data_IF_136997239595
#
_entry.id   IF_136997239595
#
_cell.length_a   1.000
_cell.length_b   1.000
_cell.length_c   1.000
_cell.angle_alpha   90.00
_cell.angle_beta   90.00
_cell.angle_gamma   90.00
#
_symmetry.space_group_name_H-M   'P 1'
#
loop_
_entity.id
_entity.type
_entity.pdbx_description
1 polymer ?
#
# COMPACT_ATOMS: atom_id res chain seq x y z
N UNK A 1 -49.62 52.92 42.15
CA UNK A 1 -49.85 51.99 40.72
C UNK A 1 -48.49 51.40 40.39
N UNK A 2 -48.66 50.20 40.53
CA UNK A 2 -47.06 49.22 40.43
C UNK A 2 -47.77 48.25 39.02
N UNK A 3 -47.18 48.47 37.91
CA UNK A 3 -46.60 47.98 36.58
C UNK A 3 -46.18 46.69 36.65
N UNK A 4 -47.12 45.50 36.62
CA UNK A 4 -46.26 44.27 36.48
C UNK A 4 -45.66 44.06 35.01
N UNK A 5 -45.00 43.83 34.64
CA UNK A 5 -43.90 43.34 33.15
C UNK A 5 -43.75 41.91 33.30
N UNK A 6 -44.70 41.12 32.36
CA UNK A 6 -44.89 39.90 32.06
C UNK A 6 -43.97 39.43 31.42
N UNK A 7 -42.27 39.08 31.41
CA UNK A 7 -41.33 38.38 30.64
C UNK A 7 -41.69 37.12 30.22
N UNK A 8 -42.33 37.12 28.88
CA UNK A 8 -42.97 35.50 28.52
C UNK A 8 -41.19 34.87 27.96
N UNK A 9 -40.63 33.84 28.47
CA UNK A 9 -39.70 32.91 28.72
C UNK A 9 -40.36 31.70 27.39
N UNK A 10 -39.08 31.93 26.39
CA UNK A 10 -39.60 31.14 25.41
C UNK A 10 -38.77 30.06 25.55
N UNK A 11 -38.76 28.87 25.79
CA UNK A 11 -37.90 27.83 25.94
C UNK A 11 -37.90 27.44 24.55
N UNK A 12 -36.79 27.26 24.02
CA UNK A 12 -36.02 26.55 22.61
C UNK A 12 -36.17 25.55 23.05
N UNK A 13 -37.02 24.28 23.09
CA UNK A 13 -36.42 22.62 23.45
C UNK A 13 -34.97 22.06 22.06
N UNK A 14 -34.23 22.16 22.19
CA UNK A 14 -32.89 21.76 21.85
C UNK A 14 -32.95 20.26 21.78
N UNK A 15 -33.61 19.62 20.35
CA UNK A 15 -33.42 17.87 20.84
C UNK A 15 -31.91 17.56 19.94
N UNK A 16 -31.09 16.48 20.58
CA UNK A 16 -29.99 15.81 20.41
C UNK A 16 -30.40 14.82 19.38
N UNK A 17 -29.52 15.09 18.56
CA UNK A 17 -28.75 14.52 17.16
C UNK A 17 -29.19 13.15 17.46
N UNK A 18 -30.23 12.32 16.44
CA UNK A 18 -30.18 10.77 16.76
C UNK A 18 -29.11 10.47 15.87
N UNK A 19 -27.94 9.60 16.31
CA UNK A 19 -27.03 8.84 15.68
C UNK A 19 -27.39 8.20 14.79
N UNK A 20 -28.76 7.54 14.06
CA UNK A 20 -28.86 6.46 13.19
C UNK A 20 -29.44 7.57 12.15
N UNK A 21 -29.88 8.54 12.28
CA UNK A 21 -30.22 9.76 11.11
C UNK A 21 -29.07 10.13 10.99
N UNK A 22 -27.41 10.98 12.20
CA UNK A 22 -26.93 11.04 11.40
C UNK A 22 -25.93 10.31 10.41
N UNK A 23 -25.95 8.63 11.15
CA UNK A 23 -25.14 7.72 10.18
C UNK A 23 -25.91 7.65 8.69
N UNK A 24 -26.95 7.65 9.07
CA UNK A 24 -27.48 7.52 7.37
C UNK A 24 -27.19 8.21 6.61
N UNK A 25 -27.31 9.76 7.40
CA UNK A 25 -26.69 10.86 6.18
C UNK A 25 -25.45 10.95 5.97
N UNK A 26 -24.50 10.53 6.65
CA UNK A 26 -23.10 9.98 6.18
C UNK A 26 -23.03 8.94 5.16
N UNK A 27 -24.07 8.01 5.17
CA UNK A 27 -23.51 6.96 4.01
C UNK A 27 -24.61 7.44 2.84
N UNK A 28 -25.54 7.98 2.58
CA UNK A 28 -26.32 8.95 1.67
C UNK A 28 -24.88 9.36 0.97
N UNK A 29 -24.42 10.55 1.61
CA UNK A 29 -23.42 11.39 0.97
C UNK A 29 -22.32 11.10 0.28
N UNK A 30 -21.73 10.04 1.32
CA UNK A 30 -20.91 9.20 1.19
C UNK A 30 -20.99 8.51 -0.95
N UNK A 31 -21.85 7.89 -0.88
CA UNK A 31 -22.58 7.23 -1.78
C UNK A 31 -23.14 8.47 -3.46
N UNK A 32 -23.38 9.58 -3.44
CA UNK A 32 -24.02 10.66 -3.67
C UNK A 32 -22.59 11.54 -4.27
N UNK A 33 -22.04 12.00 -2.92
CA UNK A 33 -21.33 13.18 -3.33
C UNK A 33 -19.78 12.83 -3.09
N UNK A 34 -19.59 11.63 -3.16
CA UNK A 34 -18.31 10.89 -2.73
C UNK A 34 -16.93 11.19 -3.55
N UNK A 35 -15.88 11.46 -3.74
CA UNK A 35 -15.09 11.74 -4.39
C UNK A 35 -13.61 10.44 -4.64
N UNK A 36 -14.11 9.54 -3.70
CA UNK A 36 -13.05 8.20 -3.29
C UNK A 36 -12.69 7.82 -5.02
N UNK A 37 -13.48 7.80 -6.07
CA UNK A 37 -13.27 7.36 -7.27
C UNK A 37 -12.44 7.74 -7.57
N UNK A 38 -12.74 9.12 -8.30
CA UNK A 38 -11.55 10.55 -8.70
C UNK A 38 -10.33 10.37 -8.26
N UNK A 39 -10.30 10.28 -6.82
CA UNK A 39 -9.16 10.46 -6.16
C UNK A 39 -8.36 9.45 -6.44
N UNK A 40 -8.64 8.19 -6.61
CA UNK A 40 -8.49 6.69 -6.73
C UNK A 40 -7.62 6.56 -8.19
N UNK A 41 -8.43 7.45 -9.38
CA UNK A 41 -7.89 7.44 -10.58
C UNK A 41 -6.96 8.32 -10.52
N UNK A 42 -6.95 9.60 -10.30
CA UNK A 42 -5.53 10.55 -10.18
C UNK A 42 -4.26 9.62 -9.40
N UNK A 43 -4.74 9.42 -8.35
CA UNK A 43 -3.28 8.56 -7.28
C UNK A 43 -2.74 7.34 -8.41
N UNK A 44 -3.33 6.92 -9.12
CA UNK A 44 -3.47 5.60 -9.56
C UNK A 44 -2.64 5.33 -11.09
N UNK A 45 -3.28 6.75 -11.80
CA UNK A 45 -3.40 6.96 -13.40
C UNK A 45 -2.34 8.10 -13.28
N UNK A 46 -2.43 9.06 -12.31
CA UNK A 46 -1.57 10.25 -13.23
C UNK A 46 -0.22 10.65 -12.25
N UNK A 47 -0.47 9.97 -10.78
CA UNK A 47 0.92 9.76 -10.03
C UNK A 47 1.55 8.06 -9.93
N UNK A 48 0.52 7.13 -9.92
CA UNK A 48 1.02 5.95 -10.46
C UNK A 48 1.62 5.12 -9.10
N UNK A 49 2.66 4.40 -9.70
CA UNK A 49 3.47 3.41 -8.50
C UNK A 49 4.20 4.54 -7.69
N UNK A 50 4.15 4.38 -6.06
CA UNK A 50 4.22 5.16 -5.21
C UNK A 50 4.80 4.28 -4.09
N UNK A 51 6.37 3.77 -4.00
CA UNK A 51 6.98 2.91 -3.23
C UNK A 51 7.57 4.19 -2.54
N UNK A 52 7.92 4.16 -1.29
CA UNK A 52 8.52 4.95 -0.17
C UNK A 52 10.03 5.36 -0.63
N UNK A 53 9.99 6.59 -0.15
CA UNK A 53 11.26 7.25 -0.54
C UNK A 53 11.50 7.85 -2.40
N UNK A 54 10.23 7.55 -3.36
CA UNK A 54 10.12 7.76 -4.48
C UNK A 54 9.93 9.03 -4.65
N UNK A 55 10.00 9.97 -5.55
CA UNK A 55 9.56 10.68 -5.99
C UNK A 55 7.97 11.01 -6.58
N UNK A 56 7.17 9.84 -6.61
CA UNK A 56 5.78 9.62 -7.27
C UNK A 56 5.11 9.65 -6.09
N UNK A 57 5.65 8.78 -4.69
CA UNK A 57 5.48 9.29 -3.32
C UNK A 57 5.63 10.63 -2.53
N UNK A 58 6.18 11.49 -3.19
CA UNK A 58 6.43 12.59 -2.68
C UNK A 58 5.20 13.71 -3.15
N UNK A 59 5.11 13.09 -4.33
CA UNK A 59 4.12 14.01 -5.43
C UNK A 59 2.78 13.57 -4.86
N UNK A 60 2.40 12.37 -4.38
CA UNK A 60 1.09 11.52 -3.72
C UNK A 60 1.05 12.48 -2.22
N UNK A 61 2.00 12.74 -1.52
CA UNK A 61 2.06 13.52 -0.29
C UNK A 61 1.35 14.68 -0.54
N UNK A 62 2.25 15.46 -1.45
CA UNK A 62 1.93 16.98 -1.38
C UNK A 62 0.80 16.90 -2.66
N UNK A 63 0.19 16.01 -3.09
CA UNK A 63 -1.33 16.34 -4.05
C UNK A 63 -2.53 15.97 -2.55
N UNK A 64 -2.25 15.40 -2.02
CA UNK A 64 -3.54 14.75 -0.64
C UNK A 64 -3.19 16.10 0.03
N UNK A 65 -2.41 16.72 0.73
CA UNK A 65 -2.16 17.70 1.28
C UNK A 65 -3.12 18.45 0.43
N UNK A 66 -2.59 19.18 -0.76
CA UNK A 66 -3.71 20.20 -1.29
C UNK A 66 -4.99 19.53 -1.93
N UNK A 67 -5.54 18.47 -2.17
CA UNK A 67 -6.69 17.56 -2.04
C UNK A 67 -7.58 17.99 -0.70
N UNK A 68 -6.62 17.68 0.99
CA UNK A 68 -7.37 17.65 2.19
C UNK A 68 -7.65 19.76 2.23
N UNK A 69 -6.78 20.84 2.19
CA UNK A 69 -6.74 21.91 2.09
C UNK A 69 -8.21 22.23 0.97
N UNK A 70 -8.77 21.58 0.24
CA UNK A 70 -9.66 22.45 -0.61
C UNK A 70 -11.19 21.93 -0.12
N UNK A 71 -10.88 20.67 0.47
CA UNK A 71 -12.08 20.11 0.91
C UNK A 71 -12.42 21.43 2.41
N UNK A 72 -11.37 21.87 3.07
CA UNK A 72 -11.71 23.12 4.20
C UNK A 72 -11.58 22.38 5.64
N UNK A 73 -10.87 21.53 6.03
CA UNK A 73 -10.86 20.70 6.90
C UNK A 73 -9.62 22.33 7.93
N UNK A 74 -10.29 21.64 9.56
CA UNK A 74 -9.39 22.61 10.17
C UNK A 74 -8.30 22.60 10.21
N UNK A 75 -7.00 21.82 10.16
CA UNK A 75 -5.98 21.99 10.18
C UNK A 75 -5.36 20.98 9.20
N UNK A 76 -4.61 21.21 8.50
CA UNK A 76 -3.40 20.12 7.42
C UNK A 76 -2.31 20.61 7.40
N UNK A 77 -1.17 19.49 7.85
CA UNK A 77 -0.16 19.74 7.90
C UNK A 77 0.84 18.60 7.18
N UNK A 78 2.04 18.64 7.05
CA UNK A 78 2.60 17.57 6.99
C UNK A 78 3.50 17.09 7.73
N UNK A 79 4.04 15.86 8.11
CA UNK A 79 5.20 15.29 8.73
C UNK A 79 5.84 14.95 8.51
N UNK A 80 7.33 15.10 8.90
CA UNK A 80 8.69 14.63 8.54
C UNK A 80 9.11 12.97 8.75
N UNK A 81 8.80 11.84 7.52
CA UNK A 81 9.10 10.73 8.22
C UNK A 81 10.42 10.16 7.40
N UNK A 82 11.24 9.99 8.05
CA UNK A 82 12.43 9.26 7.50
C UNK A 82 12.15 7.57 6.93
N UNK A 83 13.12 6.87 5.88
CA UNK A 83 12.29 5.85 5.11
C UNK A 83 13.20 5.57 4.21
N UNK A 84 13.42 4.26 4.48
CA UNK A 84 14.68 3.73 3.12
C UNK A 84 14.07 4.05 2.19
N UNK A 85 15.48 4.22 1.30
CA UNK A 85 15.40 4.58 -0.04
C UNK A 85 15.33 2.68 -1.00
N UNK A 86 14.50 2.41 -1.69
CA UNK A 86 15.29 1.13 -2.38
C UNK A 86 14.91 1.49 -4.08
N UNK A 87 15.81 1.53 -4.77
CA UNK A 87 15.56 1.80 -6.37
C UNK A 87 15.78 0.62 -7.13
N UNK A 88 14.52 -0.03 -7.90
CA UNK A 88 14.65 -1.86 -8.61
C UNK A 88 15.63 -1.08 -9.60
N UNK A 89 16.62 -2.13 -10.16
CA UNK A 89 17.66 -1.45 -10.88
C UNK A 89 16.59 -1.89 -12.50
N UNK A 90 17.13 -2.00 -13.63
CA UNK A 90 16.95 -2.60 -14.96
C UNK A 90 16.34 -4.45 -14.73
N UNK A 91 15.41 -4.26 -15.24
CA UNK A 91 14.33 -5.33 -15.47
C UNK A 91 15.24 -6.95 -15.32
N UNK A 92 14.65 -7.41 -14.57
CA UNK A 92 15.60 -8.86 -14.67
C UNK A 92 15.40 -9.64 -15.22
N UNK A 93 16.05 -10.69 -15.65
CA UNK A 93 15.94 -11.80 -16.85
C UNK A 93 16.39 -12.93 -16.51
N UNK A 94 15.47 -14.07 -16.24
CA UNK A 94 15.49 -15.54 -15.89
C UNK A 94 15.24 -16.51 -16.39
N UNK A 95 16.34 -17.83 -16.82
CA UNK A 95 15.91 -18.83 -17.14
C UNK A 95 16.03 -20.03 -16.99
N UNK A 96 15.26 -20.66 -16.83
CA UNK A 96 15.91 -22.79 -16.60
C UNK A 96 16.20 -23.17 -17.54
N UNK A 97 17.29 -23.52 -17.07
CA UNK A 97 18.14 -24.70 -18.18
C UNK A 97 18.12 -26.11 -17.79
N UNK A 98 17.07 -27.06 -18.53
CA UNK A 98 17.03 -28.34 -17.74
C UNK A 98 18.05 -29.38 -18.93
N UNK A 99 18.68 -28.84 -19.50
CA UNK A 99 19.64 -29.74 -20.42
C UNK A 99 21.27 -28.89 -20.56
N UNK A 100 21.84 -28.81 -21.13
CA UNK A 100 22.95 -27.90 -21.89
C UNK A 100 22.41 -26.84 -23.50
N UNK A 101 22.12 -25.93 -22.89
CA UNK A 101 21.67 -25.50 -24.63
C UNK A 101 20.52 -25.61 -24.40
N UNK A 102 19.51 -25.88 -23.77
CA UNK A 102 17.89 -26.09 -23.63
C UNK A 102 17.86 -25.41 -22.28
N UNK A 103 16.89 -23.94 -22.83
CA UNK A 103 16.73 -23.38 -21.58
C UNK A 103 14.83 -22.87 -21.92
N UNK A 104 14.40 -22.35 -21.21
CA UNK A 104 13.09 -21.85 -20.80
C UNK A 104 12.99 -20.79 -19.89
N UNK A 105 12.72 -19.35 -20.75
CA UNK A 105 12.64 -17.71 -20.00
C UNK A 105 11.85 -18.01 -19.28
N UNK A 106 11.87 -17.36 -17.90
CA UNK A 106 10.65 -17.47 -16.82
C UNK A 106 10.28 -15.92 -16.34
N UNK A 107 9.40 -15.81 -16.30
CA UNK A 107 8.67 -14.30 -15.64
C UNK A 107 9.59 -14.36 -13.93
N UNK A 108 10.40 -12.85 -14.13
CA UNK A 108 10.89 -12.58 -12.43
C UNK A 108 10.75 -11.70 -12.03
N UNK A 109 11.03 -11.06 -10.75
CA UNK A 109 10.88 -9.51 -10.31
C UNK A 109 11.33 -9.81 -9.34
N UNK A 110 12.61 -8.59 -8.76
CA UNK A 110 13.07 -8.72 -7.62
C UNK A 110 12.22 -8.42 -6.48
N UNK A 111 12.17 -8.69 -5.28
CA UNK A 111 11.92 -8.78 -3.69
C UNK A 111 12.53 -7.26 -3.80
N UNK A 112 11.28 -6.58 -3.40
CA UNK A 112 11.71 -4.95 -2.19
C UNK A 112 12.96 -5.13 -1.09
N UNK A 113 14.10 -4.62 -1.48
CA UNK A 113 15.46 -4.56 -0.87
C UNK A 113 16.56 -5.69 -1.13
N UNK A 114 15.81 -6.26 -1.74
CA UNK A 114 17.04 -7.20 -2.89
C UNK A 114 18.24 -6.66 -3.42
N UNK A 115 19.07 -6.60 -3.40
CA UNK A 115 20.57 -6.47 -3.93
C UNK A 115 20.57 -6.74 -5.49
N UNK A 116 21.75 -6.47 -6.35
CA UNK A 116 21.82 -7.18 -7.57
C UNK A 116 22.80 -8.60 -7.63
N UNK A 117 22.38 -9.15 -8.68
CA UNK A 117 23.17 -9.75 -8.79
C UNK A 117 24.74 -9.75 -10.05
N UNK A 118 25.65 -10.41 -9.60
CA UNK A 118 27.04 -9.84 -9.91
C UNK A 118 26.56 -9.41 -11.71
N UNK A 119 27.76 -8.87 -12.35
CA UNK A 119 27.45 -8.35 -13.53
C UNK A 119 27.21 -9.05 -14.98
N UNK A 120 27.95 -10.33 -14.83
CA UNK A 120 28.11 -11.81 -15.02
C UNK A 120 26.86 -12.40 -15.74
N UNK A 121 25.81 -12.05 -14.51
CA UNK A 121 25.06 -13.08 -13.58
C UNK A 121 24.67 -14.30 -13.12
N UNK A 122 24.07 -14.69 -12.17
CA UNK A 122 23.97 -15.94 -11.54
C UNK A 122 24.21 -17.30 -12.14
N UNK A 123 24.55 -17.74 -12.14
CA UNK A 123 23.61 -19.33 -12.73
C UNK A 123 24.71 -20.50 -11.78
N UNK A 124 23.64 -21.26 -10.90
CA UNK A 124 23.55 -22.09 -10.18
C UNK A 124 22.63 -23.24 -9.98
N UNK A 125 22.60 -24.57 -9.23
CA UNK A 125 22.16 -25.44 -8.98
C UNK A 125 20.99 -25.21 -8.41
N UNK A 126 19.30 -25.56 -8.61
CA UNK A 126 18.03 -25.04 -7.91
C UNK A 126 18.23 -26.47 -6.60
N UNK A 127 17.83 -25.61 -5.50
CA UNK A 127 17.18 -26.72 -4.28
C UNK A 127 15.76 -26.24 -4.36
N UNK A 128 14.79 -27.02 -4.00
CA UNK A 128 13.45 -27.20 -3.38
C UNK A 128 12.96 -27.14 -2.32
N UNK A 129 12.50 -26.37 -1.51
CA UNK A 129 11.89 -26.29 -0.45
C UNK A 129 10.55 -25.70 -0.44
N UNK A 130 9.85 -26.18 1.01
CA UNK A 130 8.84 -25.63 1.06
C UNK A 130 8.04 -24.57 1.72
N UNK A 131 9.05 -24.66 2.59
CA UNK A 131 9.15 -23.66 3.94
C UNK A 131 10.65 -23.41 4.46
N UNK A 132 10.71 -22.30 5.64
CA UNK A 132 12.00 -22.50 6.41
C UNK A 132 12.13 -23.64 6.99
N UNK A 133 11.32 -24.12 7.24
CA UNK A 133 11.47 -25.44 8.25
C UNK A 133 12.49 -26.60 7.43
N UNK A 134 12.25 -26.91 6.46
CA UNK A 134 12.76 -27.69 5.32
C UNK A 134 14.18 -27.33 5.14
N UNK A 135 14.02 -25.46 4.59
CA UNK A 135 15.50 -24.75 4.25
C UNK A 135 16.17 -25.55 5.66
N UNK A 136 16.17 -25.29 7.00
CA UNK A 136 16.75 -25.28 8.07
C UNK A 136 17.12 -26.74 8.17
N UNK A 137 16.54 -27.53 7.85
CA UNK A 137 16.94 -28.94 8.17
C UNK A 137 18.07 -29.36 7.14
N UNK A 138 18.08 -29.04 6.01
CA UNK A 138 19.30 -29.52 4.84
C UNK A 138 20.23 -28.57 5.29
N UNK A 139 20.54 -28.29 5.89
CA UNK A 139 21.69 -27.73 6.31
C UNK A 139 22.82 -26.80 5.83
N UNK A 140 23.87 -26.18 5.62
CA UNK A 140 24.25 -25.08 4.89
C UNK A 140 24.53 -25.91 3.74
N UNK A 141 25.77 -27.38 4.15
CA UNK A 141 26.61 -28.37 3.63
C UNK A 141 26.16 -28.49 2.20
N UNK A 142 24.54 -28.32 2.23
CA UNK A 142 23.21 -29.19 0.75
C UNK A 142 22.89 -27.82 0.15
N UNK A 143 23.05 -26.74 0.87
CA UNK A 143 22.32 -25.05 0.07
C UNK A 143 23.41 -24.49 -0.29
N UNK A 144 24.75 -24.31 0.08
CA UNK A 144 25.95 -23.46 0.19
C UNK A 144 26.28 -23.44 -1.80
N UNK A 145 26.16 -22.57 -2.33
CA UNK A 145 26.01 -22.34 -3.81
C UNK A 145 25.04 -22.46 -4.69
N UNK A 146 23.81 -22.73 -4.50
CA UNK A 146 22.90 -23.01 -4.60
C UNK A 146 21.83 -21.81 -4.85
N UNK A 147 20.83 -22.18 -5.98
CA UNK A 147 19.69 -21.04 -6.00
C UNK A 147 18.75 -21.52 -4.97
N UNK A 148 18.28 -21.23 -3.95
CA UNK A 148 16.79 -21.73 -3.24
C UNK A 148 15.33 -21.54 -3.91
N UNK A 149 14.58 -22.51 -4.26
CA UNK A 149 13.82 -22.03 -4.71
C UNK A 149 12.16 -22.51 -3.73
N UNK A 150 11.79 -21.55 -2.81
CA UNK A 150 10.39 -21.73 -2.06
C UNK A 150 9.17 -22.38 -2.98
N UNK A 151 8.80 -23.45 -3.52
CA UNK A 151 7.53 -23.89 -3.87
C UNK A 151 6.31 -24.18 -2.84
N UNK A 152 5.95 -23.06 -2.35
CA UNK A 152 4.80 -23.00 -1.84
C UNK A 152 3.61 -22.10 -2.63
N UNK A 153 2.69 -22.87 -2.60
CA UNK A 153 1.11 -22.28 -2.96
C UNK A 153 1.00 -21.39 -1.98
N UNK A 154 0.00 -20.35 -2.35
CA UNK A 154 -0.42 -18.91 -1.81
C UNK A 154 -1.64 -19.55 -1.36
N UNK A 155 -2.00 -19.62 0.37
CA UNK A 155 -3.10 -19.72 0.93
C UNK A 155 -4.10 -19.15 0.04
N UNK A 156 -5.05 -19.17 -0.05
CA UNK A 156 -6.51 -18.71 -0.79
C UNK A 156 -7.02 -18.03 -0.11
N UNK A 157 -7.08 -18.64 1.51
CA UNK A 157 -8.02 -17.50 2.37
C UNK A 157 -7.23 -16.50 3.15
N UNK A 158 -5.72 -16.68 2.55
CA UNK A 158 -4.85 -15.61 3.48
C UNK A 158 -5.08 -14.02 3.25
N UNK A 159 -5.89 -13.84 1.99
CA UNK A 159 -5.79 -12.56 1.22
C UNK A 159 -6.94 -11.78 1.61
#
# INVERSE_FOLDING_TARGET
MKNILFIFFLSINIFSQNDTETIRAIYNNSLTNGKSYQWLDYLSNQIGGRLSGSLNAEKAVYWTKSELEKIGLDKVWLQPVMVPKWVRGTPEFAYIESKPGKTTNVNICALGGSIATPASGLKANIIEVKDFQELEQLGRENIEGKIVFYNRPMEKTLI
#
